data_IF_216550484027
#
_entry.id   IF_216550484027
#
_cell.length_a   1.000
_cell.length_b   1.000
_cell.length_c   1.000
_cell.angle_alpha   90.00
_cell.angle_beta   90.00
_cell.angle_gamma   90.00
#
_symmetry.space_group_name_H-M   'P 1'
#
loop_
_entity.id
_entity.type
_entity.pdbx_description
1 polymer ?
#
# COMPACT_ATOMS: atom_id res chain seq x y z
N UNK A 1 -7.84 10.98 39.88
CA UNK A 1 -8.39 11.22 38.29
C UNK A 1 -7.40 10.07 37.33
N UNK A 2 -7.50 9.06 37.21
CA UNK A 2 -6.70 8.53 36.11
C UNK A 2 -7.63 9.02 34.80
N UNK A 3 -6.68 9.40 33.84
CA UNK A 3 -7.55 9.69 32.57
C UNK A 3 -7.09 8.23 32.18
N UNK A 4 -8.02 7.41 31.80
CA UNK A 4 -8.43 6.14 31.09
C UNK A 4 -7.36 5.99 29.66
N UNK A 5 -5.97 6.13 29.98
CA UNK A 5 -5.14 5.65 28.71
C UNK A 5 -6.30 4.71 28.00
N UNK A 6 -6.79 5.26 26.67
CA UNK A 6 -7.66 4.26 25.74
C UNK A 6 -6.66 4.18 24.19
N UNK A 7 -6.50 3.15 24.04
CA UNK A 7 -5.79 2.62 22.40
C UNK A 7 -6.01 3.80 21.35
N UNK A 8 -5.44 3.88 20.77
CA UNK A 8 -5.79 4.86 19.40
C UNK A 8 -7.09 4.41 18.80
N UNK A 9 -7.72 4.83 18.49
CA UNK A 9 -9.31 4.71 17.38
C UNK A 9 -9.04 4.62 16.09
N UNK A 10 -9.86 4.48 15.26
CA UNK A 10 -9.43 4.34 13.99
C UNK A 10 -9.30 5.60 13.33
N UNK A 11 -8.87 5.66 12.30
CA UNK A 11 -8.14 7.08 11.66
C UNK A 11 -8.86 6.92 9.72
N UNK A 12 -10.20 7.37 10.04
CA UNK A 12 -10.48 7.75 8.51
C UNK A 12 -9.92 8.76 8.16
N UNK A 13 -9.09 9.43 8.34
CA UNK A 13 -8.97 10.64 7.26
C UNK A 13 -7.41 10.05 6.51
N UNK A 14 -6.34 9.22 7.82
CA UNK A 14 -5.60 8.68 6.88
C UNK A 14 -6.48 7.55 5.80
N UNK A 15 -6.76 6.65 6.18
CA UNK A 15 -7.62 5.62 4.65
C UNK A 15 -8.16 6.93 3.70
N UNK A 16 -9.20 7.93 3.88
CA UNK A 16 -9.33 8.62 3.26
C UNK A 16 -8.25 9.17 1.75
N UNK A 17 -7.50 10.36 2.61
CA UNK A 17 -6.17 10.62 2.05
C UNK A 17 -5.75 9.04 1.38
N UNK A 18 -5.30 8.23 1.91
CA UNK A 18 -4.27 7.22 1.23
C UNK A 18 -4.95 6.65 -0.48
N UNK A 19 -6.61 6.37 -0.06
CA UNK A 19 -7.54 6.04 -0.96
C UNK A 19 -7.76 6.98 -2.30
N UNK A 20 -7.63 8.41 -1.65
CA UNK A 20 -7.55 9.48 -2.80
C UNK A 20 -6.01 9.34 -3.34
N UNK A 21 -5.46 9.95 -2.49
CA UNK A 21 -3.78 9.25 -3.55
C UNK A 21 -3.43 8.15 -4.11
N UNK A 22 -4.14 6.85 -3.90
CA UNK A 22 -4.11 5.99 -4.68
C UNK A 22 -4.62 6.08 -6.28
N UNK A 23 -5.77 6.64 -5.77
CA UNK A 23 -7.03 6.92 -7.22
C UNK A 23 -6.23 7.70 -7.96
N UNK A 24 -5.72 9.01 -7.69
CA UNK A 24 -5.40 10.42 -8.36
C UNK A 24 -4.79 9.30 -9.17
N UNK A 25 -3.17 8.55 -8.05
CA UNK A 25 -2.06 8.36 -8.58
C UNK A 25 -1.88 7.67 -10.16
N UNK A 26 -3.15 6.40 -9.64
CA UNK A 26 -3.64 5.48 -10.77
C UNK A 26 -4.24 6.25 -11.93
N UNK A 27 -5.16 7.18 -11.74
CA UNK A 27 -5.51 7.90 -13.14
C UNK A 27 -4.67 8.70 -13.79
N UNK A 28 -3.73 9.16 -13.02
CA UNK A 28 -2.63 10.22 -13.80
C UNK A 28 -2.09 9.36 -14.48
N UNK A 29 -1.26 8.21 -13.25
CA UNK A 29 -0.13 7.24 -14.67
C UNK A 29 -0.91 6.82 -15.31
N UNK A 30 -1.96 6.10 -15.38
CA UNK A 30 -2.52 5.41 -16.11
C UNK A 30 -3.12 5.73 -18.03
N UNK A 31 -4.30 7.06 -17.12
CA UNK A 31 -5.12 7.56 -18.38
C UNK A 31 -4.13 9.14 -18.87
N UNK A 32 -3.30 9.37 -18.28
CA UNK A 32 -2.54 11.07 -18.85
C UNK A 32 -0.82 10.56 -19.67
N UNK A 33 -0.69 10.21 -18.67
CA UNK A 33 0.85 9.45 -19.41
C UNK A 33 1.27 7.89 -19.71
N UNK A 34 0.53 7.07 -19.47
CA UNK A 34 1.10 5.41 -19.75
C UNK A 34 1.14 4.72 -18.90
N UNK A 35 1.20 3.19 -18.78
CA UNK A 35 1.35 2.80 -17.74
C UNK A 35 2.64 2.21 -17.39
N UNK A 36 4.04 2.33 -17.67
CA UNK A 36 4.92 2.74 -17.30
C UNK A 36 5.08 3.72 -16.25
N UNK A 37 4.12 5.13 -16.37
CA UNK A 37 4.31 6.03 -15.76
C UNK A 37 3.38 6.07 -14.08
N UNK A 38 2.35 4.71 -14.08
CA UNK A 38 1.84 4.04 -12.84
C UNK A 38 2.42 4.33 -11.82
N UNK A 39 3.51 3.75 -12.09
CA UNK A 39 4.14 3.33 -10.51
C UNK A 39 4.94 4.59 -9.77
N UNK A 40 6.06 5.39 -10.64
CA UNK A 40 6.20 6.93 -10.23
C UNK A 40 5.18 8.07 -9.58
N UNK A 41 4.06 7.61 -10.18
CA UNK A 41 2.58 8.61 -10.15
C UNK A 41 2.12 8.42 -8.65
N UNK A 42 2.39 7.07 -8.52
CA UNK A 42 1.39 6.38 -7.77
C UNK A 42 2.80 6.51 -6.22
N UNK A 43 3.69 5.84 -6.64
CA UNK A 43 4.56 6.49 -5.52
C UNK A 43 4.44 8.05 -4.62
N UNK A 44 4.84 8.83 -5.61
CA UNK A 44 4.14 10.18 -5.73
C UNK A 44 3.13 10.67 -4.79
N UNK A 45 2.09 10.17 -5.16
CA UNK A 45 1.13 10.05 -4.60
C UNK A 45 0.74 10.14 -2.79
N UNK A 46 1.55 8.74 -3.00
CA UNK A 46 1.14 7.99 -1.71
C UNK A 46 2.23 8.67 -0.93
N UNK A 47 3.23 9.06 -1.04
CA UNK A 47 4.23 9.43 -0.76
C UNK A 47 4.15 10.96 0.19
N UNK A 48 2.86 11.56 -0.79
CA UNK A 48 2.29 12.86 -0.18
C UNK A 48 1.11 12.65 1.32
N UNK A 49 0.30 11.28 1.34
CA UNK A 49 0.26 10.89 2.57
C UNK A 49 1.16 10.55 3.49
N UNK A 50 2.25 9.75 3.05
CA UNK A 50 2.98 8.88 4.20
C UNK A 50 4.34 10.37 5.07
N UNK A 51 4.79 11.29 4.21
CA UNK A 51 5.55 12.45 4.41
C UNK A 51 5.02 12.91 5.67
N UNK A 52 3.67 13.22 6.69
CA UNK A 52 3.15 13.38 7.75
C UNK A 52 3.78 12.37 8.49
N UNK A 53 4.04 10.98 8.47
CA UNK A 53 4.26 10.15 9.40
C UNK A 53 5.16 9.50 9.79
N UNK A 54 6.76 9.83 8.45
CA UNK A 54 8.13 9.73 8.96
C UNK A 54 8.71 10.90 7.53
N UNK A 55 9.69 11.24 8.09
CA UNK A 55 10.97 12.02 7.11
C UNK A 55 11.42 11.07 6.22
N UNK A 56 11.62 9.74 6.04
CA UNK A 56 12.67 8.80 5.44
C UNK A 56 11.78 8.12 4.44
N UNK A 57 10.00 8.71 4.47
CA UNK A 57 9.22 8.44 3.43
C UNK A 57 9.49 9.02 1.84
N UNK A 58 10.67 9.24 1.98
CA UNK A 58 11.44 9.71 0.59
C UNK A 58 11.40 8.44 -0.57
N UNK A 59 12.04 7.90 -0.04
CA UNK A 59 12.35 6.57 -0.67
C UNK A 59 11.22 5.69 -1.05
N UNK A 60 9.79 6.16 -0.26
CA UNK A 60 8.62 5.45 -1.03
C UNK A 60 8.39 5.42 -2.52
N UNK A 61 8.86 6.19 -3.22
CA UNK A 61 8.52 6.79 -4.58
C UNK A 61 9.26 5.58 -4.90
N UNK A 62 10.50 5.53 -4.90
CA UNK A 62 11.50 4.67 -5.02
C UNK A 62 11.12 3.30 -5.26
N UNK A 63 10.93 2.65 -4.10
CA UNK A 63 10.54 1.46 -3.56
C UNK A 63 9.12 1.32 -5.09
N UNK A 64 8.20 2.11 -4.87
CA UNK A 64 6.99 2.12 -5.69
C UNK A 64 6.86 1.97 -7.03
N UNK A 65 7.83 2.98 -7.51
CA UNK A 65 8.69 3.00 -8.86
C UNK A 65 9.55 1.40 -9.27
N UNK A 66 10.28 1.19 -8.38
CA UNK A 66 10.92 -0.72 -9.19
C UNK A 66 9.95 -1.30 -8.97
N UNK A 67 9.25 -1.37 -7.78
CA UNK A 67 8.29 -2.69 -7.67
C UNK A 67 7.49 -2.91 -8.59
N UNK A 68 6.41 -1.33 -9.11
CA UNK A 68 5.80 -1.48 -10.17
C UNK A 68 6.65 -1.53 -11.79
N UNK A 69 7.55 -0.89 -11.57
CA UNK A 69 8.27 -1.21 -13.47
C UNK A 69 8.84 -3.08 -13.08
N UNK A 70 9.25 -3.49 -12.26
CA UNK A 70 9.55 -4.73 -11.96
C UNK A 70 8.56 -6.01 -12.19
N UNK A 71 7.45 -5.45 -12.05
CA UNK A 71 6.01 -6.16 -12.11
C UNK A 71 5.84 -5.73 -13.38
N UNK A 72 5.79 -4.74 -13.79
CA UNK A 72 4.76 -4.24 -15.38
C UNK A 72 5.63 -5.06 -17.09
N UNK A 73 7.18 -5.27 -16.44
CA UNK A 73 7.87 -6.12 -17.08
C UNK A 73 7.58 -7.37 -17.08
N UNK A 74 7.41 -8.04 -15.73
CA UNK A 74 6.94 -9.50 -15.68
C UNK A 74 5.70 -9.56 -16.59
N UNK A 75 4.72 -8.75 -16.90
CA UNK A 75 3.38 -8.99 -17.24
C UNK A 75 3.18 -8.65 -18.93
N UNK A 76 4.38 -7.50 -19.34
CA UNK A 76 4.98 -7.16 -20.91
C UNK A 76 5.61 -8.32 -21.08
N UNK A 77 6.63 -9.39 -20.92
CA UNK A 77 7.38 -10.10 -20.91
C UNK A 77 6.47 -11.48 -21.47
N UNK A 78 5.40 -11.86 -20.87
CA UNK A 78 4.92 -13.06 -20.91
C UNK A 78 5.35 -14.14 -20.20
N UNK A 79 6.38 -13.65 -19.36
CA UNK A 79 7.28 -14.88 -18.45
C UNK A 79 6.88 -15.21 -17.57
N UNK A 80 5.72 -15.02 -16.50
CA UNK A 80 5.07 -15.39 -15.78
C UNK A 80 3.34 -15.23 -16.06
N UNK A 81 2.73 -14.30 -17.06
CA UNK A 81 1.25 -14.39 -17.42
C UNK A 81 1.45 -14.41 -18.93
N UNK A 82 0.61 -15.38 -19.25
CA UNK A 82 0.59 -15.48 -20.83
C UNK A 82 -0.27 -13.82 -21.04
N UNK A 83 0.17 -13.37 -22.24
CA UNK A 83 -0.95 -12.35 -22.89
C UNK A 83 -2.33 -13.22 -23.52
N UNK A 84 -3.23 -12.73 -22.31
CA UNK A 84 -4.61 -13.43 -22.67
C UNK A 84 -5.49 -12.49 -21.93
N UNK A 85 -6.45 -12.03 -21.88
CA UNK A 85 -7.82 -11.37 -21.51
C UNK A 85 -8.42 -12.10 -20.09
N UNK A 86 -8.10 -13.40 -19.76
CA UNK A 86 -8.66 -14.00 -19.59
C UNK A 86 -9.13 -13.49 -17.41
N UNK A 87 -10.11 -13.76 -17.25
CA UNK A 87 -10.49 -13.05 -15.13
C UNK A 87 -9.25 -13.69 -14.86
N UNK A 88 -8.92 -14.77 -14.77
CA UNK A 88 -7.73 -15.41 -14.12
C UNK A 88 -6.23 -15.13 -14.34
N UNK A 89 -6.07 -14.71 -15.39
CA UNK A 89 -4.89 -13.86 -16.40
C UNK A 89 -4.66 -12.74 -15.42
N UNK A 90 -5.94 -11.93 -15.54
CA UNK A 90 -5.90 -10.59 -15.01
C UNK A 90 -5.63 -10.31 -13.27
N UNK A 91 -5.96 -11.01 -12.71
CA UNK A 91 -6.27 -11.53 -10.88
C UNK A 91 -4.88 -12.37 -10.84
N UNK A 92 -3.95 -12.72 -11.09
CA UNK A 92 -2.79 -13.51 -11.41
C UNK A 92 -1.57 -12.09 -12.13
N UNK A 93 -2.04 -11.64 -12.79
CA UNK A 93 -1.12 -10.51 -13.09
C UNK A 93 -0.84 -9.37 -11.80
N UNK A 94 -2.65 -8.99 -11.31
CA UNK A 94 -2.79 -8.46 -9.94
C UNK A 94 -1.72 -9.07 -9.13
N UNK A 95 -1.99 -10.38 -8.50
CA UNK A 95 -1.55 -10.49 -7.33
C UNK A 95 0.49 -10.24 -8.10
N UNK A 96 0.94 -10.58 -8.66
CA UNK A 96 2.12 -10.92 -9.46
C UNK A 96 2.90 -9.41 -9.23
N UNK A 97 2.41 -8.14 -9.71
CA UNK A 97 2.47 -6.87 -9.58
C UNK A 97 2.22 -6.27 -8.16
N UNK A 98 1.58 -6.54 -7.40
CA UNK A 98 1.09 -6.00 -6.45
C UNK A 98 1.72 -6.66 -5.22
N UNK A 99 2.11 -8.10 -5.53
CA UNK A 99 3.47 -8.64 -3.98
C UNK A 99 4.30 -7.84 -4.76
N UNK A 100 5.06 -7.35 -5.99
CA UNK A 100 6.57 -6.89 -5.98
C UNK A 100 6.44 -5.37 -5.53
N UNK A 101 5.49 -4.30 -5.75
CA UNK A 101 5.34 -3.30 -5.35
C UNK A 101 5.28 -3.46 -3.53
N UNK A 102 4.70 -4.23 -3.03
CA UNK A 102 4.39 -4.80 -1.65
C UNK A 102 5.69 -4.74 -0.84
N UNK A 103 6.39 -6.20 -1.84
CA UNK A 103 7.65 -6.47 -1.15
C UNK A 103 8.38 -5.19 -0.84
N UNK A 104 8.99 -4.20 -2.02
CA UNK A 104 9.53 -3.17 -1.96
C UNK A 104 9.02 -2.29 -0.54
N UNK A 105 8.58 -1.79 -0.67
CA UNK A 105 7.83 -1.05 -0.01
C UNK A 105 7.56 -2.05 1.48
N UNK A 106 7.44 -3.11 1.96
CA UNK A 106 7.63 -3.59 2.93
C UNK A 106 8.94 -3.52 3.51
N UNK A 107 10.28 -3.29 2.66
CA UNK A 107 11.12 -3.05 2.88
C UNK A 107 11.66 -1.80 3.62
N UNK A 108 10.71 -0.75 3.37
CA UNK A 108 10.62 0.47 4.38
C UNK A 108 9.69 0.11 5.40
N UNK A 109 8.94 -0.42 5.14
CA UNK A 109 7.99 -0.25 6.31
C UNK A 109 8.16 -0.70 7.49
N UNK A 110 9.02 -2.14 7.15
CA UNK A 110 9.50 -3.18 8.52
C UNK A 110 10.62 -2.35 9.32
N UNK A 111 11.40 -1.23 8.80
CA UNK A 111 12.28 -0.42 9.85
C UNK A 111 11.26 0.40 11.05
N UNK A 112 10.43 0.22 11.07
CA UNK A 112 9.71 1.63 12.07
C UNK A 112 7.94 0.83 12.59
N UNK A 113 7.77 -0.04 11.42
CA UNK A 113 5.91 -0.56 11.73
C UNK A 113 6.43 -2.17 12.25
N UNK A 114 5.89 -2.49 12.97
CA UNK A 114 5.65 -3.64 13.66
C UNK A 114 4.82 -4.79 12.74
N UNK A 115 4.66 -5.93 12.76
CA UNK A 115 3.84 -6.89 11.34
C UNK A 115 3.52 -6.37 10.32
N UNK A 116 4.74 -5.69 9.51
CA UNK A 116 4.41 -5.19 8.37
C UNK A 116 4.79 -5.65 7.06
N UNK A 117 4.74 -7.41 7.25
CA UNK A 117 4.53 -8.23 6.61
C UNK A 117 3.27 -7.84 5.57
N UNK A 118 1.91 -7.98 6.74
CA UNK A 118 0.76 -7.87 6.23
C UNK A 118 0.65 -7.10 5.22
N UNK A 119 1.45 -5.81 5.67
CA UNK A 119 1.37 -4.75 3.10
C UNK A 119 1.50 -5.77 2.71
N UNK A 120 2.40 -6.72 2.36
CA UNK A 120 2.69 -7.15 1.30
C UNK A 120 1.07 -8.11 1.09
N UNK A 121 0.51 -8.55 1.73
CA UNK A 121 -0.30 -9.28 1.76
C UNK A 121 -1.85 -8.22 1.25
N UNK A 122 -1.86 -7.26 1.91
CA UNK A 122 -2.93 -6.11 1.50
C UNK A 122 -2.63 -6.03 0.03
N UNK A 123 -1.42 -5.56 -0.72
CA UNK A 123 -0.98 -5.21 -1.25
C UNK A 123 -1.27 -5.99 -2.85
N UNK A 124 -0.93 -7.67 -2.63
CA UNK A 124 -1.28 -8.62 -3.72
C UNK A 124 -2.87 -8.11 -3.48
N UNK A 125 -3.78 -8.66 -2.28
CA UNK A 125 -4.81 -8.48 -2.52
C UNK A 125 -5.69 -7.52 -3.33
N UNK A 126 -5.17 -6.07 -2.92
CA UNK A 126 -5.04 -4.90 -3.61
C UNK A 126 -5.43 -4.43 -5.13
N UNK A 127 -4.62 -5.29 -5.75
CA UNK A 127 -4.01 -4.97 -6.96
C UNK A 127 -4.69 -6.19 -7.64
N UNK A 128 -4.90 -7.77 -7.52
CA UNK A 128 -5.76 -8.74 -7.88
C UNK A 128 -6.96 -8.60 -8.21
N UNK A 129 -7.55 -7.49 -7.01
CA UNK A 129 -9.15 -6.62 -6.76
C UNK A 129 -9.15 -5.96 -8.14
N UNK A 130 -7.94 -5.18 -8.38
CA UNK A 130 -8.11 -4.58 -9.29
C UNK A 130 -8.07 -4.68 -10.82
N UNK A 131 -7.00 -5.54 -10.57
CA UNK A 131 -7.01 -5.84 -12.20
C UNK A 131 -7.95 -7.13 -12.69
N UNK A 132 -8.19 -7.75 -11.72
CA UNK A 132 -9.73 -8.65 -12.18
C UNK A 132 -10.68 -7.79 -12.36
N UNK A 133 -10.93 -6.58 -12.94
CA UNK A 133 -11.75 -5.12 -13.36
C UNK A 133 -13.51 -5.64 -13.25
N UNK A 134 -13.39 -6.16 -11.84
CA UNK A 134 -14.94 -6.27 -11.59
C UNK A 134 -15.57 -4.97 -11.27
N UNK A 135 -14.89 -3.72 -10.64
CA UNK A 135 -15.21 -2.38 -10.86
C UNK A 135 -14.92 -1.41 -11.95
N UNK A 136 -14.23 -1.91 -12.92
CA UNK A 136 -13.40 -1.26 -13.92
C UNK A 136 -12.25 -0.71 -13.92
N UNK A 137 -11.77 -0.47 -15.22
CA UNK A 137 -10.02 -0.26 -15.12
C UNK A 137 -10.28 1.29 -13.83
N UNK A 138 -10.98 2.44 -14.20
CA UNK A 138 -10.89 3.50 -13.57
C UNK A 138 -11.14 3.14 -12.16
N UNK A 139 -11.51 2.76 -11.87
CA UNK A 139 -11.62 2.12 -10.15
C UNK A 139 -10.42 1.37 -9.11
N UNK A 140 -9.67 0.60 -10.44
CA UNK A 140 -8.61 -0.07 -9.88
C UNK A 140 -7.71 0.39 -8.88
N UNK A 141 -7.31 1.83 -9.02
CA UNK A 141 -6.24 2.56 -7.94
C UNK A 141 -7.15 2.98 -6.78
N UNK A 142 -8.62 3.09 -6.32
CA UNK A 142 -9.26 3.16 -5.32
C UNK A 142 -10.00 1.88 -4.63
N UNK A 143 -9.93 0.62 -5.45
CA UNK A 143 -9.68 -0.98 -5.00
C UNK A 143 -8.17 -0.87 -4.05
N UNK A 144 -7.24 -0.68 -4.66
CA UNK A 144 -5.57 -0.41 -4.06
C UNK A 144 -5.68 0.46 -2.93
N UNK A 145 -5.73 1.66 -3.00
CA UNK A 145 -5.89 2.23 -2.07
C UNK A 145 -6.97 2.06 -1.11
N UNK A 146 -7.97 1.38 -1.01
CA UNK A 146 -8.84 0.45 0.11
C UNK A 146 -8.28 -0.22 0.86
N UNK A 147 -7.57 -0.70 0.36
CA UNK A 147 -7.72 -2.24 0.80
C UNK A 147 -6.16 -2.01 1.54
N UNK A 148 -5.02 -1.09 0.89
CA UNK A 148 -3.74 -0.93 1.44
C UNK A 148 -3.85 0.03 2.83
N UNK A 149 -4.70 1.38 2.22
CA UNK A 149 -5.31 1.94 3.60
C UNK A 149 -5.65 1.41 4.50
N UNK A 150 -6.43 0.59 4.62
CA UNK A 150 -7.52 -0.28 5.75
C UNK A 150 -5.71 -0.87 6.77
N UNK A 151 -4.62 -1.59 5.84
CA UNK A 151 -3.80 -2.13 6.25
C UNK A 151 -2.95 -1.20 6.06
N UNK A 152 -2.94 -0.17 5.99
CA UNK A 152 -1.61 1.22 6.85
C UNK A 152 -1.71 1.72 8.37
N UNK A 153 -3.52 1.67 7.83
CA UNK A 153 -3.90 2.19 9.14
C UNK A 153 -4.01 1.30 10.60
N UNK A 154 -4.26 -0.41 10.16
CA UNK A 154 -3.89 -1.18 10.98
C UNK A 154 -2.15 -1.10 11.62
N UNK A 155 -1.45 -0.83 10.61
CA UNK A 155 -0.17 -1.04 10.92
C UNK A 155 0.32 0.06 11.93
N UNK A 156 -0.12 1.04 11.68
CA UNK A 156 0.16 2.59 12.30
C UNK A 156 -0.46 2.28 13.23
N UNK A 157 -1.48 1.63 13.96
CA UNK A 157 -1.87 1.54 15.28
C UNK A 157 -1.72 0.54 15.81
N UNK A 158 -1.59 -0.44 15.47
CA UNK A 158 -0.71 -1.32 16.08
C UNK A 158 0.84 -1.07 16.66
N UNK A 159 1.04 -0.34 15.45
CA UNK A 159 2.80 0.37 16.36
C UNK A 159 2.51 0.81 17.71
N UNK A 160 1.59 2.34 17.31
CA UNK A 160 1.35 3.24 18.73
C UNK A 160 0.85 2.10 19.82
N UNK A 161 0.01 1.20 19.96
CA UNK A 161 -0.15 0.19 20.88
C UNK A 161 0.25 -0.36 21.61
N UNK A 162 1.30 -0.92 20.50
CA UNK A 162 2.51 -1.35 21.20
C UNK A 162 3.47 -0.77 22.43
N UNK A 163 3.53 0.50 21.58
CA UNK A 163 4.35 1.43 22.49
C UNK A 163 4.01 2.08 23.62
N UNK A 164 2.34 1.99 23.44
CA UNK A 164 1.75 2.39 25.06
C UNK A 164 1.95 1.17 26.28
N UNK A 165 1.60 -0.11 25.70
CA UNK A 165 1.95 -1.46 26.39
C UNK A 165 3.00 -1.46 26.80
N UNK A 166 4.14 -1.12 26.25
CA UNK A 166 5.91 -1.02 27.04
C UNK A 166 5.84 0.32 27.91
N UNK A 167 5.23 1.29 27.68
CA UNK A 167 5.23 2.55 28.19
C UNK A 167 4.80 2.27 29.94
N UNK A 168 3.51 1.76 29.58
CA UNK A 168 2.36 1.24 31.64
C UNK A 168 3.27 -0.11 32.11
N UNK A 169 4.36 -1.08 31.11
CA UNK A 169 4.78 -2.20 31.91
C UNK A 169 6.44 -1.46 32.92
N UNK A 170 6.66 -0.37 31.50
CA UNK A 170 7.97 -0.05 32.64
C UNK A 170 7.54 1.24 33.88
N UNK A 171 6.23 1.49 33.98
CA UNK A 171 6.01 2.42 35.03
C UNK A 171 5.41 1.41 36.56
N UNK A 172 4.93 0.24 36.32
CA UNK A 172 4.43 -0.33 36.97
C UNK A 172 5.60 -1.45 37.51
N UNK A 173 6.48 -1.45 36.92
CA UNK A 173 7.99 -2.42 37.28
C UNK A 173 9.21 -1.47 37.95
N UNK A 174 8.93 -0.20 38.49
CA UNK A 174 10.15 0.58 39.11
C UNK A 174 9.41 0.81 41.04
#
# INVERSE_FOLDING_TARGET
MADSISPPSFDWTLLLKWTLACTLGWLIGWALLGEIWIGPVLGLAQWLALRELSPRSSWWIVATTVGWLAGWWLLVSGVLVSPGSGFISSLFGGVVAGTLVGVAQWLLLRRWLPSAVVWVTANALGWALGFAGLLGGVLTGAVIGAVTGVALEWLVRNAATLDLLDSINNESGG
#
